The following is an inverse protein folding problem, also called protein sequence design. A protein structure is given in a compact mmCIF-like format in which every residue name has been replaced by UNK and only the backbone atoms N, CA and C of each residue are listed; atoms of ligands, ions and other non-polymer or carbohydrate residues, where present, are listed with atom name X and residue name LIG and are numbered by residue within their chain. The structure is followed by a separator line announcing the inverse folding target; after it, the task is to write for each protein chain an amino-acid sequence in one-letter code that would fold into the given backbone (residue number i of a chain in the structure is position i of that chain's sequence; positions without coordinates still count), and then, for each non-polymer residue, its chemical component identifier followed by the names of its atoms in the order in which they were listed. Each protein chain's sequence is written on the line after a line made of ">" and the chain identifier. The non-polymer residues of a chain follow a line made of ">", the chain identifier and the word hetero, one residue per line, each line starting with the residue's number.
data_IF_229056384431
#
_entry.id   IF_229056384431
#
_cell.length_a   1.000
_cell.length_b   1.000
_cell.length_c   1.000
_cell.angle_alpha   90.00
_cell.angle_beta   90.00
_cell.angle_gamma   90.00
#
_symmetry.space_group_name_H-M   'P 1'
#
loop_
_entity.id
_entity.type
_entity.pdbx_description
1 polymer ?
#
# COMPACT_ATOMS: atom_id res chain seq x y z
N UNK A 1 -7.13 6.76 42.89
CA UNK A 1 -6.30 6.40 41.92
C UNK A 1 -8.03 6.84 40.77
N UNK A 2 -8.07 7.18 39.93
CA UNK A 2 -9.21 7.34 39.07
C UNK A 2 -8.98 6.74 37.79
N UNK A 3 -9.77 5.23 38.06
CA UNK A 3 -9.80 4.11 37.00
C UNK A 3 -10.18 4.41 35.61
N UNK A 4 -11.01 6.12 35.73
CA UNK A 4 -11.37 6.45 34.23
C UNK A 4 -10.31 7.31 33.31
N UNK A 5 -9.67 7.99 34.72
CA UNK A 5 -8.16 9.14 34.16
C UNK A 5 -7.48 8.25 33.38
N UNK A 6 -7.16 7.01 34.17
CA UNK A 6 -5.90 5.82 33.52
C UNK A 6 -6.36 5.08 31.67
N UNK A 7 -7.64 4.96 31.53
CA UNK A 7 -8.05 4.45 30.65
C UNK A 7 -8.36 5.34 29.72
N UNK A 8 -8.56 7.22 29.52
CA UNK A 8 -8.53 7.80 29.06
C UNK A 8 -7.19 8.15 28.60
N UNK A 9 -6.64 7.88 29.68
CA UNK A 9 -4.73 8.33 29.38
C UNK A 9 -4.60 6.76 28.68
N UNK A 10 -4.61 6.33 28.83
CA UNK A 10 -4.11 4.75 28.15
C UNK A 10 -5.14 4.76 26.63
N UNK A 11 -6.04 5.02 26.67
CA UNK A 11 -6.47 5.04 24.86
C UNK A 11 -6.16 6.51 24.27
N UNK A 12 -5.14 7.47 24.42
CA UNK A 12 -4.71 8.59 24.06
C UNK A 12 -3.36 8.23 23.75
N UNK A 13 -2.46 7.19 24.53
CA UNK A 13 -1.29 6.07 24.39
C UNK A 13 -1.42 5.66 23.13
N UNK A 14 -2.66 4.72 23.07
CA UNK A 14 -3.18 4.21 22.04
C UNK A 14 -3.25 4.63 20.78
N UNK A 15 -3.44 6.10 20.72
CA UNK A 15 -4.09 6.27 19.44
C UNK A 15 -2.64 7.17 19.61
N UNK A 16 -1.76 7.52 19.55
CA UNK A 16 -0.51 8.10 19.58
C UNK A 16 0.75 6.76 18.66
N UNK A 17 0.56 5.93 19.62
CA UNK A 17 1.89 4.41 19.39
C UNK A 17 1.09 3.91 18.06
N UNK A 18 0.01 3.85 17.51
CA UNK A 18 -0.59 3.20 16.74
C UNK A 18 -1.56 4.22 15.35
N UNK A 19 -1.39 5.45 15.64
CA UNK A 19 -1.51 6.30 14.82
C UNK A 19 -2.72 6.64 13.99
N UNK A 20 -4.30 5.87 14.88
CA UNK A 20 -5.39 6.30 14.67
C UNK A 20 -6.30 6.03 16.09
N UNK A 21 -7.91 6.67 15.80
CA UNK A 21 -8.25 6.72 16.96
C UNK A 21 -8.62 5.28 17.65
N UNK A 22 -7.79 5.01 18.31
CA UNK A 22 -6.77 3.62 18.74
C UNK A 22 -7.73 3.30 20.37
N UNK A 23 -9.14 3.30 20.40
CA UNK A 23 -9.39 2.45 21.55
C UNK A 23 -8.75 1.30 22.10
N UNK A 24 -8.91 0.95 23.63
CA UNK A 24 -8.40 -0.43 24.26
C UNK A 24 -9.36 -1.70 23.33
N UNK A 25 -10.68 -1.08 22.92
CA UNK A 25 -11.98 -1.86 22.56
C UNK A 25 -11.64 -2.25 21.59
N UNK A 26 -10.98 -1.22 20.41
CA UNK A 26 -10.73 -1.14 18.77
C UNK A 26 -9.86 -2.46 18.88
N UNK A 27 -8.72 -1.94 19.52
CA UNK A 27 -7.51 -2.77 19.66
C UNK A 27 -7.91 -4.37 20.19
N UNK A 28 -9.16 -4.90 20.86
CA UNK A 28 -9.34 -6.09 21.28
C UNK A 28 -10.11 -6.51 20.25
N UNK A 29 -10.71 -5.79 19.60
CA UNK A 29 -11.51 -6.37 18.10
C UNK A 29 -10.04 -6.84 16.84
N UNK A 30 -9.36 -5.80 16.60
CA UNK A 30 -8.26 -5.99 16.11
C UNK A 30 -7.57 -7.55 16.63
N UNK A 31 -7.07 -7.56 17.80
CA UNK A 31 -6.64 -8.86 17.92
C UNK A 31 -7.42 -10.33 18.30
N UNK A 32 -8.83 -10.37 17.57
CA UNK A 32 -9.53 -10.86 17.39
C UNK A 32 -10.77 -11.99 18.30
N UNK A 33 -10.81 -10.68 19.13
CA UNK A 33 -11.67 -11.26 20.66
C UNK A 33 -13.10 -10.72 20.29
N UNK A 34 -13.94 -10.71 20.64
CA UNK A 34 -15.44 -10.88 19.84
C UNK A 34 -15.84 -9.72 20.90
N UNK A 35 -17.51 -9.52 19.83
CA UNK A 35 -18.00 -8.45 20.74
C UNK A 35 -18.19 -8.33 22.45
N UNK A 36 -19.13 -9.93 22.26
CA UNK A 36 -19.35 -10.24 23.73
C UNK A 36 -18.95 -10.42 24.28
N UNK A 37 -17.42 -11.00 24.34
CA UNK A 37 -16.14 -10.54 24.90
C UNK A 37 -15.77 -9.42 25.81
N UNK A 38 -15.64 -8.68 24.35
CA UNK A 38 -15.36 -7.09 24.77
C UNK A 38 -15.76 -6.64 25.93
N UNK A 39 -17.22 -6.62 25.57
CA UNK A 39 -18.44 -6.29 26.59
C UNK A 39 -18.24 -6.73 28.14
N UNK A 40 -18.47 -7.97 27.86
CA UNK A 40 -17.87 -8.83 29.45
C UNK A 40 -16.86 -8.06 30.09
N UNK A 41 -15.83 -7.68 29.08
CA UNK A 41 -14.52 -7.18 30.02
C UNK A 41 -14.55 -5.77 30.50
N UNK A 42 -16.06 -5.08 29.90
CA UNK A 42 -15.93 -3.59 30.46
C UNK A 42 -17.06 -3.55 31.08
N UNK A 43 -17.46 -4.83 31.75
CA UNK A 43 -18.61 -4.78 32.99
C UNK A 43 -18.03 -5.40 34.51
N UNK A 44 -16.85 -5.01 34.54
CA UNK A 44 -15.79 -5.77 35.81
C UNK A 44 -14.53 -6.15 35.63
N UNK A 45 -14.35 -6.03 34.69
CA UNK A 45 -12.75 -6.91 34.61
C UNK A 45 -11.75 -5.82 33.66
N UNK A 46 -11.95 -4.77 33.73
CA UNK A 46 -11.25 -4.09 32.76
C UNK A 46 -10.28 -3.44 33.07
N UNK A 47 -10.27 -2.97 34.87
CA UNK A 47 -9.11 -2.86 35.85
C UNK A 47 -7.82 -3.45 35.55
N UNK A 48 -8.24 -4.90 36.05
CA UNK A 48 -6.87 -5.41 35.88
C UNK A 48 -6.30 -5.96 34.82
N UNK A 49 -6.99 -5.56 33.62
CA UNK A 49 -6.42 -5.52 32.72
C UNK A 49 -5.51 -4.73 32.47
N UNK A 50 -6.21 -3.27 32.60
CA UNK A 50 -5.19 -1.97 32.41
C UNK A 50 -4.59 -2.04 33.64
N UNK A 51 -3.95 -2.63 34.40
CA UNK A 51 -3.07 -2.79 35.17
C UNK A 51 -2.02 -3.34 35.02
N UNK A 52 -2.14 -4.61 35.00
CA UNK A 52 -1.19 -5.85 34.04
C UNK A 52 -0.65 -4.97 32.31
N UNK A 53 -1.32 -4.59 31.84
CA UNK A 53 -0.82 -3.90 30.71
C UNK A 53 0.02 -2.92 30.70
N UNK A 54 -0.12 -1.51 31.91
CA UNK A 54 0.68 -0.61 32.07
C UNK A 54 1.90 -1.45 32.66
N UNK A 55 1.89 -2.46 33.99
CA UNK A 55 2.83 -2.85 33.60
C UNK A 55 4.03 -3.54 32.87
N UNK A 56 3.32 -4.03 32.12
CA UNK A 56 4.06 -4.70 30.67
C UNK A 56 4.86 -3.28 30.11
N UNK A 57 3.96 -1.87 29.71
CA UNK A 57 3.99 -0.90 29.01
C UNK A 57 5.75 -0.39 30.44
N UNK A 58 5.68 -0.37 31.22
CA UNK A 58 6.48 0.24 32.24
C UNK A 58 7.87 -1.21 32.02
N UNK A 59 7.49 -2.43 32.31
CA UNK A 59 8.33 -3.05 32.22
C UNK A 59 9.41 -3.50 30.81
N UNK A 60 8.77 -2.82 29.52
CA UNK A 60 9.33 -2.42 29.00
C UNK A 60 10.43 -1.32 28.55
N UNK A 61 9.32 -0.06 28.83
CA UNK A 61 10.52 1.23 29.05
C UNK A 61 11.67 1.26 29.95
N UNK A 62 11.36 0.23 30.45
CA UNK A 62 12.76 0.34 31.83
C UNK A 62 13.97 -0.66 31.60
N UNK A 63 13.27 -2.43 30.88
CA UNK A 63 14.21 -3.07 30.31
C UNK A 63 15.00 -3.12 29.31
N UNK A 64 14.43 -1.60 28.25
CA UNK A 64 15.26 -1.86 27.12
C UNK A 64 15.90 -0.26 27.06
N UNK A 65 16.04 0.41 27.89
CA UNK A 65 16.45 1.82 28.54
C UNK A 65 16.96 1.85 29.68
N UNK A 66 16.93 1.11 30.29
CA UNK A 66 17.41 1.49 31.80
C UNK A 66 16.98 2.16 32.48
N UNK A 67 16.22 3.35 32.15
CA UNK A 67 15.62 4.84 32.46
C UNK A 67 13.98 4.47 32.94
N UNK A 68 13.73 4.28 33.97
CA UNK A 68 12.04 4.26 34.84
C UNK A 68 11.87 6.04 34.49
N UNK A 69 12.54 6.27 34.33
CA UNK A 69 12.18 7.60 34.15
C UNK A 69 11.47 8.22 33.10
N UNK A 70 11.73 7.57 31.57
CA UNK A 70 10.66 6.90 30.50
C UNK A 70 8.97 6.88 30.95
N UNK A 71 8.72 5.77 31.93
CA UNK A 71 7.37 5.61 32.08
C UNK A 71 6.82 6.68 32.81
N UNK A 72 7.23 7.15 33.85
CA UNK A 72 7.14 8.12 34.87
C UNK A 72 6.98 9.51 34.10
N UNK A 73 7.47 9.72 33.00
CA UNK A 73 7.32 10.89 32.22
C UNK A 73 5.91 10.70 31.78
N UNK A 74 5.75 9.50 30.74
CA UNK A 74 4.70 8.85 30.13
C UNK A 74 3.06 8.88 30.83
N UNK A 75 3.37 8.24 32.32
CA UNK A 75 2.50 8.30 32.90
C UNK A 75 2.07 10.08 33.69
N UNK A 76 3.18 10.65 33.82
CA UNK A 76 2.24 12.10 34.45
C UNK A 76 1.57 12.61 32.94
N UNK A 77 2.41 12.59 31.64
CA UNK A 77 1.74 12.95 31.00
C UNK A 77 0.49 12.95 30.09
N UNK A 78 0.11 11.35 30.56
CA UNK A 78 -1.43 11.05 30.17
C UNK A 78 -2.31 10.72 31.02
N UNK A 79 -1.48 10.61 32.61
CA UNK A 79 -2.31 10.18 34.00
C UNK A 79 -2.71 8.66 33.97
N UNK A 80 -1.51 7.84 33.58
CA UNK A 80 -1.65 6.40 33.62
C UNK A 80 -1.33 5.91 34.45
N UNK A 81 -0.84 6.62 35.89
CA UNK A 81 -1.18 6.51 37.38
C UNK A 81 -2.51 6.90 37.92
N UNK A 82 -3.31 7.43 36.85
CA UNK A 82 -5.26 8.12 37.77
C UNK A 82 -4.93 9.04 38.39
N UNK A 83 -4.07 9.99 38.17
CA UNK A 83 -3.20 11.02 38.66
C UNK A 83 -4.03 12.22 37.74
N UNK A 84 -4.12 13.33 37.71
CA UNK A 84 -4.37 14.40 36.61
C UNK A 84 -2.88 14.47 35.55
N UNK A 85 -3.39 14.70 34.24
CA UNK A 85 -2.55 14.99 33.64
C UNK A 85 -1.66 16.36 33.25
N UNK A 86 -0.61 16.26 33.41
CA UNK A 86 0.24 17.55 33.42
C UNK A 86 1.01 17.63 32.17
N UNK A 87 1.59 18.65 32.56
CA UNK A 87 2.10 19.41 31.14
C UNK A 87 3.26 19.59 31.26
N UNK A 88 4.05 19.62 30.11
CA UNK A 88 5.36 18.96 30.21
C UNK A 88 6.44 19.95 30.67
N UNK A 89 6.01 21.26 30.69
CA UNK A 89 6.61 22.20 31.36
C UNK A 89 6.62 21.73 32.90
N UNK A 90 5.64 21.48 33.72
CA UNK A 90 5.53 20.63 34.76
C UNK A 90 5.91 19.90 35.62
N UNK A 91 6.14 18.94 34.44
CA UNK A 91 7.16 17.71 34.64
C UNK A 91 8.74 18.09 34.61
N UNK A 92 9.11 19.09 33.60
CA UNK A 92 10.57 19.47 33.73
C UNK A 92 10.72 19.51 34.66
N UNK A 93 10.12 20.77 35.60
CA UNK A 93 10.50 20.94 37.19
C UNK A 93 10.55 20.10 37.52
N UNK A 94 9.65 19.19 38.16
CA UNK A 94 9.68 18.33 38.98
C UNK A 94 10.50 17.11 38.74
N UNK A 95 11.31 17.45 37.16
CA UNK A 95 12.81 16.46 37.19
C UNK A 95 13.98 17.10 36.98
N UNK A 96 13.91 18.39 37.24
CA UNK A 96 14.79 19.08 37.47
C UNK A 96 15.60 19.60 35.93
N UNK A 97 15.40 19.22 34.78
CA UNK A 97 15.13 18.76 33.92
C UNK A 97 14.83 20.05 32.64
N UNK A 98 15.78 20.49 31.72
CA UNK A 98 15.42 22.33 31.08
C UNK A 98 13.83 21.07 30.17
N UNK A 99 13.05 22.14 29.87
CA UNK A 99 11.93 22.28 29.35
C UNK A 99 11.89 21.43 27.56
N UNK A 100 13.48 21.92 26.70
CA UNK A 100 13.80 21.67 25.74
C UNK A 100 14.12 20.10 25.72
N UNK A 101 14.88 20.13 26.91
CA UNK A 101 15.77 18.32 27.14
C UNK A 101 14.53 17.42 26.95
N UNK A 102 13.66 17.72 28.04
CA UNK A 102 12.24 16.63 28.06
C UNK A 102 11.38 16.91 26.90
N UNK A 103 11.39 18.05 26.28
CA UNK A 103 10.61 17.91 24.67
C UNK A 103 10.90 16.36 23.94
N UNK A 104 12.80 16.39 23.89
CA UNK A 104 13.51 15.73 22.81
C UNK A 104 13.35 14.13 23.26
N UNK A 105 13.60 14.12 24.60
CA UNK A 105 13.59 13.06 25.23
C UNK A 105 11.77 12.53 25.26
N UNK A 106 11.03 13.48 25.21
CA UNK A 106 9.59 12.59 25.22
C UNK A 106 9.61 12.46 23.60
N UNK A 107 9.78 12.67 22.70
CA UNK A 107 9.75 12.40 21.54
C UNK A 107 10.73 11.36 21.01
N UNK A 108 11.92 11.00 22.09
CA UNK A 108 12.44 9.66 21.95
C UNK A 108 11.62 8.75 22.11
N UNK A 109 10.55 8.96 23.41
CA UNK A 109 9.68 7.97 24.05
C UNK A 109 9.10 7.44 22.56
N UNK A 110 7.94 8.63 22.16
CA UNK A 110 7.31 8.37 21.38
C UNK A 110 7.49 7.74 20.21
N UNK A 111 8.94 7.93 19.27
CA UNK A 111 9.37 7.51 18.43
C UNK A 111 9.42 6.10 18.52
N UNK A 112 10.46 5.54 19.69
CA UNK A 112 10.21 4.42 20.23
C UNK A 112 8.85 3.32 19.99
N UNK A 113 8.05 4.02 20.87
CA UNK A 113 6.65 3.67 21.07
C UNK A 113 6.01 3.42 19.89
N UNK A 114 6.43 4.13 19.01
CA UNK A 114 5.55 4.04 17.33
C UNK A 114 6.50 2.65 16.34
N UNK A 115 7.42 2.34 16.86
CA UNK A 115 8.26 1.14 16.23
C UNK A 115 8.03 -0.34 16.11
N UNK A 116 7.43 -0.66 14.78
CA UNK A 116 6.75 -1.98 14.42
C UNK A 116 7.20 -3.26 15.08
N UNK A 117 8.08 -3.52 15.56
CA UNK A 117 8.71 -4.38 16.75
C UNK A 117 7.93 -4.10 18.35
N UNK A 118 7.76 -3.05 18.99
CA UNK A 118 7.12 -2.56 20.20
C UNK A 118 6.06 -2.60 19.94
N UNK A 119 5.34 -1.99 19.09
CA UNK A 119 3.46 -2.20 18.95
C UNK A 119 2.97 -3.65 18.68
N UNK A 120 4.14 -4.62 17.83
CA UNK A 120 4.13 -6.05 17.80
C UNK A 120 4.00 -7.10 19.09
N UNK A 121 5.04 -6.33 19.87
CA UNK A 121 4.90 -7.14 21.02
C UNK A 121 4.04 -6.91 22.18
N UNK A 122 3.56 -5.44 22.14
CA UNK A 122 2.58 -4.89 22.81
C UNK A 122 1.14 -5.46 22.70
N UNK A 123 0.93 -6.04 21.00
CA UNK A 123 -0.16 -6.71 20.66
C UNK A 123 -0.22 -8.06 21.08
N UNK A 124 0.76 -8.70 21.05
CA UNK A 124 0.87 -9.81 22.01
C UNK A 124 0.75 -9.65 23.11
N UNK A 125 1.45 -9.27 24.09
CA UNK A 125 1.89 -9.11 25.12
C UNK A 125 -0.02 -8.94 25.78
N UNK A 126 -0.70 -8.15 25.39
CA UNK A 126 -2.24 -7.48 25.57
C UNK A 126 -3.26 -8.36 25.42
N UNK A 127 -2.84 -9.46 24.37
CA UNK A 127 -3.85 -10.49 23.71
C UNK A 127 -3.52 -11.48 25.03
N UNK A 128 -2.34 -12.06 25.51
CA UNK A 128 -2.05 -12.87 26.61
C UNK A 128 -2.76 -12.93 27.79
N UNK A 129 -2.67 -11.22 28.07
CA UNK A 129 -3.06 -10.83 29.40
C UNK A 129 -4.34 -10.75 29.59
N UNK A 130 -5.42 -10.97 28.47
CA UNK A 130 -6.96 -10.42 28.15
C UNK A 130 -7.31 -12.34 28.12
N UNK A 131 -6.43 -13.11 27.45
CA UNK A 131 -6.85 -14.78 27.26
C UNK A 131 -6.46 -14.87 28.66
N UNK A 132 -5.63 -14.82 29.76
CA UNK A 132 -5.12 -15.59 30.84
C UNK A 132 -6.76 -14.55 31.88
N UNK A 133 -7.05 -13.56 31.84
CA UNK A 133 -7.71 -13.18 32.38
C UNK A 133 -9.28 -13.99 32.25
N UNK A 134 -9.58 -13.67 30.70
CA UNK A 134 -11.29 -15.01 30.52
C UNK A 134 -10.77 -16.00 30.93
N UNK A 135 -9.37 -16.46 30.79
CA UNK A 135 -9.22 -18.11 31.00
C UNK A 135 -10.07 -18.39 32.92
N UNK A 136 -9.39 -17.07 33.45
CA UNK A 136 -10.03 -17.29 34.89
C UNK A 136 -11.42 -16.94 35.13
N UNK A 137 -11.98 -16.81 34.10
CA UNK A 137 -13.57 -16.44 34.23
C UNK A 137 -14.36 -17.76 34.13
N UNK A 138 -13.55 -19.45 33.89
CA UNK A 138 -14.08 -20.34 32.66
C UNK A 138 -14.85 -20.29 31.78
N UNK A 139 -14.64 -19.25 31.08
CA UNK A 139 -15.26 -18.62 29.83
C UNK A 139 -14.29 -19.12 28.54
N UNK A 140 -13.95 -20.34 28.34
CA UNK A 140 -13.01 -20.86 27.71
C UNK A 140 -14.37 -21.27 26.26
N UNK A 141 -14.40 -20.81 24.94
CA UNK A 141 -15.40 -20.90 24.13
C UNK A 141 -15.83 -22.30 24.27
N UNK A 142 -16.70 -22.98 23.65
CA UNK A 142 -17.29 -23.97 24.16
C UNK A 142 -16.54 -24.79 22.84
N UNK A 143 -15.97 -25.96 22.55
CA UNK A 143 -15.62 -26.75 21.40
C UNK A 143 -16.50 -26.75 20.35
N UNK A 144 -18.19 -26.13 20.44
CA UNK A 144 -19.00 -26.37 19.41
C UNK A 144 -18.83 -25.38 18.87
N UNK A 145 -18.87 -24.08 19.64
CA UNK A 145 -18.42 -22.58 19.02
C UNK A 145 -17.40 -22.35 18.25
N UNK A 146 -16.16 -22.83 18.26
CA UNK A 146 -15.13 -22.90 17.66
C UNK A 146 -15.13 -23.86 16.33
N UNK A 147 -16.12 -25.22 16.79
CA UNK A 147 -15.76 -26.06 15.05
C UNK A 147 -17.31 -25.40 14.24
N UNK A 148 -18.32 -24.91 14.90
CA UNK A 148 -19.07 -23.84 13.71
C UNK A 148 -17.96 -22.65 13.35
N UNK A 149 -17.16 -21.95 13.47
CA UNK A 149 -16.43 -21.07 13.46
C UNK A 149 -15.77 -21.66 12.35
N UNK A 150 -15.06 -22.76 12.72
CA UNK A 150 -13.94 -23.39 11.15
C UNK A 150 -15.07 -24.15 10.33
N UNK A 151 -15.99 -24.34 10.48
CA UNK A 151 -17.37 -24.74 9.37
C UNK A 151 -17.32 -23.65 8.69
N UNK A 152 -17.89 -22.49 8.95
CA UNK A 152 -18.13 -21.10 8.69
C UNK A 152 -17.16 -20.65 7.45
N UNK A 153 -15.75 -20.45 8.46
CA UNK A 153 -14.10 -20.50 7.55
C UNK A 153 -14.24 -21.38 6.17
N UNK A 154 -14.66 -23.01 6.56
CA UNK A 154 -14.85 -23.97 5.59
C UNK A 154 -15.72 -23.18 3.82
N UNK A 155 -17.06 -23.20 4.38
CA UNK A 155 -17.88 -22.73 3.92
C UNK A 155 -17.22 -21.15 2.79
N UNK A 156 -16.74 -20.03 3.81
CA UNK A 156 -16.41 -19.47 2.69
C UNK A 156 -15.17 -19.40 2.06
N UNK A 157 -14.26 -20.39 2.20
CA UNK A 157 -13.34 -20.92 1.43
C UNK A 157 -13.44 -21.37 -0.14
N UNK A 158 -14.88 -22.59 0.40
CA UNK A 158 -15.67 -22.77 -0.97
C UNK A 158 -16.39 -22.23 -1.42
N UNK A 159 -17.21 -21.11 -1.17
CA UNK A 159 -17.90 -20.30 -2.09
C UNK A 159 -16.82 -18.75 -2.48
N UNK A 160 -15.81 -18.64 -2.16
CA UNK A 160 -14.58 -17.59 -2.75
C UNK A 160 -14.01 -18.32 -3.78
N UNK A 161 -13.70 -19.55 -3.81
CA UNK A 161 -13.24 -20.72 -5.33
C UNK A 161 -13.93 -21.05 -6.31
N UNK A 162 -15.64 -21.62 -5.63
CA UNK A 162 -16.71 -21.40 -6.63
C UNK A 162 -16.43 -19.69 -7.98
N UNK A 163 -16.54 -18.74 -7.00
CA UNK A 163 -16.52 -17.72 -7.28
C UNK A 163 -15.20 -16.98 -8.17
N UNK A 164 -13.99 -17.26 -7.54
CA UNK A 164 -13.09 -17.72 -8.65
C UNK A 164 -13.39 -18.08 -9.87
N UNK A 165 -13.49 -19.80 -10.41
CA UNK A 165 -13.98 -20.04 -11.25
C UNK A 165 -14.49 -19.94 -11.85
N UNK A 166 -15.92 -18.79 -11.52
CA UNK A 166 -17.24 -18.55 -12.42
C UNK A 166 -16.34 -16.80 -13.24
N UNK A 167 -15.53 -16.57 -12.08
CA UNK A 167 -14.85 -14.93 -12.82
C UNK A 167 -13.74 -15.65 -14.03
N UNK A 168 -12.96 -16.24 -13.98
CA UNK A 168 -11.65 -17.26 -15.01
C UNK A 168 -12.98 -17.46 -16.26
N UNK A 169 -14.32 -18.55 -16.05
CA UNK A 169 -14.69 -18.88 -17.02
C UNK A 169 -15.31 -17.55 -17.60
N UNK A 170 -15.53 -16.47 -17.09
CA UNK A 170 -16.57 -15.41 -17.47
C UNK A 170 -15.86 -14.63 -18.44
N UNK A 171 -14.27 -14.39 -17.51
CA UNK A 171 -13.21 -13.48 -18.52
C UNK A 171 -12.72 -14.50 -20.02
N UNK A 172 -12.67 -15.75 -19.68
CA UNK A 172 -12.05 -16.77 -20.78
C UNK A 172 -13.25 -16.50 -22.00
N UNK A 173 -14.29 -16.40 -21.77
CA UNK A 173 -15.33 -16.49 -22.47
C UNK A 173 -15.76 -14.71 -23.31
N UNK A 174 -15.48 -14.05 -22.44
CA UNK A 174 -15.19 -12.15 -22.71
C UNK A 174 -14.31 -12.22 -23.68
N UNK A 175 -12.83 -12.88 -23.66
CA UNK A 175 -11.88 -12.71 -23.95
C UNK A 175 -11.99 -13.44 -25.49
N UNK A 176 -12.41 -14.62 -25.69
CA UNK A 176 -13.26 -15.55 -26.93
C UNK A 176 -13.42 -14.61 -27.99
N UNK A 177 -14.66 -13.98 -26.85
CA UNK A 177 -15.58 -13.28 -28.23
C UNK A 177 -14.68 -12.07 -28.92
N UNK A 178 -13.96 -11.23 -27.68
CA UNK A 178 -13.15 -9.52 -28.25
C UNK A 178 -11.99 -10.35 -29.17
N UNK A 179 -11.45 -11.75 -29.45
CA UNK A 179 -10.74 -12.35 -29.95
C UNK A 179 -10.89 -12.49 -31.38
N UNK A 180 -12.20 -12.60 -31.37
CA UNK A 180 -13.13 -13.51 -32.91
C UNK A 180 -13.70 -11.51 -33.33
N UNK A 181 -13.80 -10.66 -32.81
CA UNK A 181 -14.21 -9.81 -33.08
C UNK A 181 -13.00 -9.09 -33.83
N UNK A 182 -12.00 -8.99 -33.04
CA UNK A 182 -10.67 -8.61 -33.39
C UNK A 182 -10.18 -9.20 -34.88
N UNK A 183 -10.40 -10.39 -34.70
CA UNK A 183 -9.67 -11.80 -35.75
C UNK A 183 -10.52 -11.13 -37.93
N UNK A 184 -12.10 -10.71 -37.07
CA UNK A 184 -12.64 -10.54 -37.90
C UNK A 184 -12.24 -9.46 -38.70
N UNK A 185 -12.45 -7.96 -37.53
CA UNK A 185 -12.15 -6.55 -38.37
C UNK A 185 -10.56 -6.42 -39.14
N UNK A 186 -9.57 -7.79 -38.16
CA UNK A 186 -8.41 -8.01 -38.92
C UNK A 186 -8.39 -8.46 -40.89
N UNK A 187 -9.28 -9.43 -41.05
CA UNK A 187 -10.10 -9.59 -41.81
C UNK A 187 -10.39 -9.35 -43.11
N UNK A 188 -11.32 -8.54 -42.37
CA UNK A 188 -11.65 -7.43 -43.45
C UNK A 188 -10.76 -5.67 -43.75
N UNK A 189 -10.42 -5.27 -43.53
CA UNK A 189 -9.23 -4.52 -43.26
C UNK A 189 -7.85 -4.48 -43.53
N UNK A 190 -7.41 -5.60 -43.10
CA UNK A 190 -5.96 -5.83 -43.88
C UNK A 190 -5.78 -5.79 -45.64
N UNK A 191 -6.57 -6.83 -45.81
CA UNK A 191 -6.40 -6.58 -47.31
C UNK A 191 -6.47 -4.84 -47.96
N UNK A 192 -7.08 -4.70 -47.75
CA UNK A 192 -7.63 -2.77 -48.12
C UNK A 192 -6.78 -2.60 -48.26
N UNK A 193 -6.08 -2.29 -46.77
CA UNK A 193 -5.06 -1.62 -46.16
C UNK A 193 -3.82 -2.15 -47.03
N UNK A 194 -3.19 -2.81 -47.03
CA UNK A 194 -2.07 -3.84 -48.02
C UNK A 194 -2.04 -3.23 -49.62
N UNK A 195 -3.46 -3.33 -50.31
CA UNK A 195 -3.45 -2.87 -51.29
C UNK A 195 -3.50 -1.53 -51.55
N UNK A 196 -3.78 -0.75 -50.45
CA UNK A 196 -3.79 0.54 -50.80
C UNK A 196 -2.45 1.11 -50.44
N UNK A 197 -1.64 0.48 -49.73
CA UNK A 197 0.12 0.91 -49.34
C UNK A 197 0.60 0.49 -51.02
N UNK A 198 -0.07 -1.05 -51.47
CA UNK A 198 0.56 -1.19 -52.87
C UNK A 198 0.57 -0.18 -53.74
N UNK A 199 -0.67 0.33 -53.65
CA UNK A 199 -0.80 1.40 -55.03
C UNK A 199 -0.11 2.60 -54.77
N UNK A 200 0.06 2.98 -53.19
CA UNK A 200 1.14 4.12 -52.90
C UNK A 200 2.29 4.02 -53.26
N UNK A 201 2.46 3.09 -53.32
CA UNK A 201 3.96 2.14 -53.72
C UNK A 201 4.25 2.78 -55.25
N UNK A 202 3.40 1.64 -55.85
CA UNK A 202 3.47 1.65 -57.25
C UNK A 202 3.72 3.42 -57.93
N UNK A 203 2.36 4.20 -57.52
CA UNK A 203 2.15 5.30 -57.53
C UNK A 203 3.28 6.47 -57.34
N UNK A 204 3.92 6.16 -56.32
CA UNK A 204 5.59 6.91 -56.14
C UNK A 204 6.79 6.27 -57.19
N UNK A 205 6.51 5.05 -57.43
CA UNK A 205 7.50 4.73 -58.34
C UNK A 205 7.46 5.06 -59.74
N UNK A 206 5.93 5.68 -60.38
CA UNK A 206 5.52 6.35 -61.12
C UNK A 206 6.49 7.53 -61.03
N UNK A 207 5.96 8.11 -60.70
CA UNK A 207 6.37 9.70 -59.59
C UNK A 207 7.63 9.79 -59.94
N UNK A 208 8.55 8.83 -58.92
CA UNK A 208 10.06 9.38 -59.08
C UNK A 208 10.69 8.92 -60.33
N UNK A 209 9.66 8.34 -61.77
CA UNK A 209 10.25 7.58 -62.90
C UNK A 209 10.03 8.95 -64.21
N UNK A 210 8.73 9.72 -63.86
CA UNK A 210 8.38 10.70 -64.57
C UNK A 210 9.41 11.97 -64.09
N UNK A 211 9.81 12.26 -62.69
CA UNK A 211 10.48 12.88 -62.64
C UNK A 211 11.77 12.67 -63.08
N UNK A 212 12.46 12.11 -62.77
CA UNK A 212 13.66 11.48 -63.46
C UNK A 212 13.67 11.97 -64.97
N UNK A 213 12.61 11.54 -65.86
CA UNK A 213 12.56 11.66 -67.18
C UNK A 213 12.61 13.20 -67.30
N UNK A 214 11.56 14.10 -66.84
CA UNK A 214 11.29 15.65 -66.49
C UNK A 214 11.85 16.28 -66.28
N UNK A 215 13.30 15.53 -65.62
CA UNK A 215 14.95 16.41 -65.24
C UNK A 215 14.63 17.40 -64.15
N UNK A 216 13.57 17.80 -63.81
CA UNK A 216 13.49 19.14 -62.41
C UNK A 216 12.68 18.69 -61.30
N UNK A 217 12.66 18.80 -60.59
CA UNK A 217 11.83 19.26 -59.26
C UNK A 217 10.38 19.69 -59.57
N UNK A 218 9.24 18.70 -58.83
CA UNK A 218 7.47 18.80 -59.01
C UNK A 218 7.10 18.59 -57.96
N UNK A 219 6.08 19.88 -57.36
CA UNK A 219 5.07 20.03 -56.25
C UNK A 219 4.06 19.92 -56.60
N UNK A 220 2.95 19.27 -55.80
CA UNK A 220 1.47 19.20 -56.48
C UNK A 220 0.70 18.14 -54.92
N UNK A 221 -0.21 19.42 -54.39
CA UNK A 221 -0.51 19.39 -53.35
C UNK A 221 0.05 20.20 -52.47
N UNK A 222 0.03 18.49 -51.47
CA UNK A 222 0.73 18.33 -49.79
C UNK A 222 2.40 18.11 -50.14
N UNK A 223 2.54 17.20 -51.32
CA UNK A 223 3.37 16.35 -51.61
C UNK A 223 4.92 17.16 -52.45
N UNK A 224 6.04 16.85 -52.44
CA UNK A 224 6.97 17.19 -53.41
C UNK A 224 7.99 16.09 -53.54
N UNK A 225 8.01 16.11 -55.45
CA UNK A 225 9.07 15.40 -55.75
C UNK A 225 10.57 15.65 -55.59
N UNK A 226 11.58 15.56 -55.58
CA UNK A 226 12.97 16.21 -55.78
C UNK A 226 13.68 15.56 -56.95
N UNK A 227 14.23 16.24 -57.96
CA UNK A 227 15.15 16.08 -58.72
C UNK A 227 16.55 16.14 -58.68
N UNK A 228 17.49 15.21 -58.74
CA UNK A 228 19.10 15.83 -58.33
C UNK A 228 19.58 15.47 -59.97
N UNK A 229 20.45 15.88 -60.56
CA UNK A 229 21.06 15.47 -61.50
C UNK A 229 22.10 15.12 -60.79
N UNK A 230 22.88 13.95 -61.48
CA UNK A 230 23.54 13.13 -61.12
C UNK A 230 25.25 13.58 -61.20
N UNK A 231 25.83 13.65 -60.37
CA UNK A 231 27.34 14.48 -61.14
C UNK A 231 28.15 13.13 -62.11
N UNK A 232 28.14 14.29 -62.96
CA UNK A 232 29.37 13.34 -64.20
C UNK A 232 30.65 13.20 -63.80
N UNK A 233 31.55 12.60 -62.97
CA UNK A 233 33.07 12.60 -62.11
C UNK A 233 33.97 12.26 -63.41
N UNK A 234 33.82 12.05 -64.65
CA UNK A 234 34.43 11.79 -65.73
C UNK A 234 34.30 12.73 -66.94
N UNK A 235 35.45 13.23 -67.49
CA UNK A 235 35.80 14.44 -68.53
C UNK A 235 35.17 13.42 -69.77
N UNK A 236 33.91 13.64 -70.32
CA UNK A 236 33.21 13.25 -71.21
C UNK A 236 33.92 13.75 -72.15
N UNK A 237 34.20 15.02 -72.83
CA UNK A 237 34.57 15.65 -73.81
C UNK A 237 36.08 15.39 -73.67
N UNK A 238 36.88 15.30 -72.78
CA UNK A 238 38.38 14.49 -73.11
C UNK A 238 38.50 13.42 -73.51
N UNK A 239 37.06 12.45 -73.13
CA UNK A 239 37.72 10.88 -73.46
C UNK A 239 36.60 11.02 -75.34
N UNK A 240 35.41 11.86 -75.08
CA UNK A 240 35.22 11.78 -76.84
C UNK A 240 36.58 12.07 -77.94
N UNK A 241 37.68 12.91 -77.74
CA UNK A 241 38.60 13.08 -77.95
C UNK A 241 39.69 12.05 -78.69
N UNK A 242 39.53 10.69 -77.74
CA UNK A 242 40.40 9.30 -77.96
C UNK A 242 39.60 8.70 -78.57
N UNK A 243 38.14 8.54 -78.92
CA UNK A 243 37.09 7.79 -79.51
C UNK A 243 36.98 8.75 -81.05
N UNK A 244 37.79 9.30 -81.12
CA UNK A 244 37.87 10.11 -82.89
C UNK A 244 39.00 10.14 -83.53
N UNK A 245 40.07 9.30 -82.89
CA UNK A 245 41.49 9.02 -83.43
C UNK A 245 41.73 7.38 -83.92
#
# INVERSE_FOLDING_TARGET
>A
MDFKTQLAGLNELLCIVYGNEMSLSMLLHELGFEQSQVEQLQDGHLEPIVNQFLEVIHKRLTSDSGKDTYYQILSRRYGLDGDAREQLSAIAVKHNLSPEYLRQLFEEILQRCRSKTWQTELRKSLKYIVVTQLGKMHERPAREHVAAKLERLSNLRGAAEVARLDYEARRTEILKQIQSELDALDSEYKPVLEAAEENIAALENEIKTEVLLYGESISGGMYRASYTQGRVSWDNDGMAKYAAS
#
